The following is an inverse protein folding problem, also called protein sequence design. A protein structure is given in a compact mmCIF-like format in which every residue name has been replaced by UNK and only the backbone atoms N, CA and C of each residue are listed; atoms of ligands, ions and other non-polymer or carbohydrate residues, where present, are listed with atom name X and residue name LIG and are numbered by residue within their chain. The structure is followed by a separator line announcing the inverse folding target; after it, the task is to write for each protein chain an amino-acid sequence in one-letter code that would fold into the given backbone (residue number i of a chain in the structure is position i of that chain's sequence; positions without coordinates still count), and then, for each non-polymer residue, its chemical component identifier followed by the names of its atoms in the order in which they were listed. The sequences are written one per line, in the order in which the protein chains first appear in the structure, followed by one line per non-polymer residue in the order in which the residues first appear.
data_IF_594338755300
#
_entry.id   IF_594338755300
#
_cell.length_a   1.000
_cell.length_b   1.000
_cell.length_c   1.000
_cell.angle_alpha   90.00
_cell.angle_beta   90.00
_cell.angle_gamma   90.00
#
_symmetry.space_group_name_H-M   'P 1'
#
loop_
_entity.id
_entity.type
_entity.pdbx_description
1 polymer ?
#
# COMPACT_ATOMS: atom_id res chain seq x y z
N UNK A 1 22.80 2.45 11.63
CA UNK A 1 21.82 4.05 10.14
C UNK A 1 21.02 4.73 11.17
N UNK A 2 20.88 6.23 11.04
CA UNK A 2 19.56 6.91 11.61
C UNK A 2 18.53 6.78 10.34
N UNK A 3 17.73 6.47 11.02
CA UNK A 3 16.55 6.53 10.26
C UNK A 3 15.24 7.26 10.42
N UNK A 4 15.07 8.29 9.73
CA UNK A 4 13.29 8.96 10.05
C UNK A 4 12.45 8.19 9.32
N UNK A 5 11.12 7.88 10.06
CA UNK A 5 10.23 7.30 9.45
C UNK A 5 9.09 8.29 9.89
N UNK A 6 8.27 8.49 9.12
CA UNK A 6 7.84 10.21 8.29
C UNK A 6 6.09 9.18 8.00
N UNK A 7 5.30 9.77 9.50
CA UNK A 7 4.01 8.92 9.50
C UNK A 7 3.75 8.38 10.65
N UNK A 8 3.29 8.41 11.90
CA UNK A 8 2.82 8.19 12.71
C UNK A 8 1.44 7.14 12.59
N UNK A 9 0.71 6.54 11.65
CA UNK A 9 0.23 5.73 11.37
C UNK A 9 0.50 4.32 11.66
N UNK A 10 -0.35 2.76 11.68
CA UNK A 10 0.15 2.07 11.82
C UNK A 10 1.35 1.16 11.30
N UNK A 11 1.28 1.62 9.92
CA UNK A 11 2.66 1.27 9.37
C UNK A 11 4.03 1.58 9.71
N UNK A 12 4.04 2.66 9.80
CA UNK A 12 5.07 3.56 10.36
C UNK A 12 5.73 3.39 11.19
N UNK A 13 4.46 3.10 12.37
CA UNK A 13 4.93 2.67 13.52
C UNK A 13 5.13 1.64 13.72
N UNK A 14 5.02 0.38 13.22
CA UNK A 14 5.48 -0.77 13.05
C UNK A 14 6.87 -1.02 12.68
N UNK A 15 7.55 -0.50 11.63
CA UNK A 15 8.14 -0.45 11.30
C UNK A 15 9.51 0.41 11.93
N UNK A 16 9.13 1.29 12.29
CA UNK A 16 10.02 2.22 13.25
C UNK A 16 10.60 2.22 14.49
N UNK A 17 9.54 0.58 15.37
CA UNK A 17 9.42 -0.12 16.49
C UNK A 17 10.51 -1.22 15.56
N UNK A 18 10.13 -1.94 14.46
CA UNK A 18 10.89 -2.87 13.98
C UNK A 18 13.16 -2.53 13.71
N UNK A 19 13.07 -1.22 13.06
CA UNK A 19 14.12 -1.09 13.32
C UNK A 19 15.13 -0.12 14.27
N UNK A 20 14.19 0.12 14.88
CA UNK A 20 14.71 0.89 16.35
C UNK A 20 15.57 0.00 17.46
N UNK A 21 15.10 -1.93 17.43
CA UNK A 21 15.87 -2.78 18.09
C UNK A 21 17.67 -2.53 17.38
N UNK A 22 17.73 -2.05 16.49
CA UNK A 22 19.11 -2.18 15.80
C UNK A 22 19.87 -0.71 15.03
N UNK A 23 19.06 0.49 15.07
CA UNK A 23 19.36 1.24 14.83
C UNK A 23 18.92 2.81 15.52
N UNK A 24 19.29 4.05 15.20
CA UNK A 24 18.81 5.33 15.54
C UNK A 24 17.56 5.74 14.97
N UNK A 25 16.50 5.47 15.60
CA UNK A 25 15.31 6.02 14.70
C UNK A 25 14.22 7.05 15.25
N UNK A 26 14.10 7.82 14.16
CA UNK A 26 12.74 8.68 15.04
C UNK A 26 11.95 8.65 13.86
N UNK A 27 10.21 8.62 14.80
CA UNK A 27 8.42 8.71 13.82
C UNK A 27 8.35 10.12 14.12
N UNK A 28 8.23 10.63 12.73
CA UNK A 28 7.92 11.71 12.60
C UNK A 28 6.49 11.75 12.45
N UNK A 29 5.50 12.44 13.78
CA UNK A 29 3.87 12.57 13.38
C UNK A 29 4.08 14.00 13.05
N UNK A 30 3.06 13.97 12.35
CA UNK A 30 2.43 15.50 11.49
C UNK A 30 1.57 16.44 12.63
N UNK A 31 0.39 15.58 13.31
CA UNK A 31 -0.35 16.16 14.52
C UNK A 31 0.59 16.13 15.69
N UNK A 32 0.87 17.07 16.52
CA UNK A 32 1.57 17.73 17.66
C UNK A 32 0.72 17.37 18.94
N UNK A 33 -0.57 16.62 18.61
CA UNK A 33 -1.27 16.25 19.80
C UNK A 33 -1.03 14.99 19.76
N UNK A 34 -0.97 14.07 18.70
CA UNK A 34 -0.16 12.90 18.47
C UNK A 34 0.95 12.59 19.33
N UNK A 35 1.49 13.47 18.55
CA UNK A 35 3.43 13.10 19.00
C UNK A 35 3.24 13.56 20.61
N UNK A 36 2.76 14.31 20.81
CA UNK A 36 3.19 14.27 22.51
C UNK A 36 1.93 12.80 22.94
N UNK A 37 1.19 12.26 23.10
CA UNK A 37 0.72 11.15 23.18
C UNK A 37 1.74 10.06 22.74
N UNK A 38 2.49 9.93 22.07
CA UNK A 38 3.14 9.34 21.69
C UNK A 38 4.18 9.46 22.23
N UNK A 39 4.71 10.10 22.92
CA UNK A 39 6.45 10.59 23.58
C UNK A 39 5.39 10.69 25.13
N UNK A 40 4.54 10.62 25.56
CA UNK A 40 4.33 10.39 26.86
C UNK A 40 3.45 8.85 27.12
N UNK A 41 3.19 8.59 26.36
CA UNK A 41 2.21 6.95 26.84
C UNK A 41 3.45 5.99 25.92
N UNK A 42 4.63 6.28 25.25
CA UNK A 42 4.88 5.38 24.47
C UNK A 42 3.98 4.29 23.84
N UNK A 43 3.45 4.55 23.55
CA UNK A 43 2.04 3.85 23.04
C UNK A 43 1.52 4.17 21.52
N UNK A 44 1.09 3.50 20.63
CA UNK A 44 0.18 4.29 19.58
C UNK A 44 -1.02 3.76 19.70
N UNK A 45 -1.90 4.16 20.59
CA UNK A 45 -3.11 3.55 20.84
C UNK A 45 -4.45 3.93 19.96
N UNK A 46 -4.31 4.74 19.33
CA UNK A 46 -4.88 5.13 17.85
C UNK A 46 -4.69 4.15 16.88
N UNK A 47 -3.54 3.66 16.71
CA UNK A 47 -3.42 2.96 14.91
C UNK A 47 -2.85 1.85 15.38
N UNK A 48 -2.28 1.24 16.62
CA UNK A 48 -1.56 0.31 17.00
C UNK A 48 -1.07 -0.02 18.33
N UNK A 49 -2.80 -0.56 18.86
CA UNK A 49 -2.92 -0.76 20.09
C UNK A 49 -2.53 -2.08 20.58
N UNK A 50 -1.99 -1.36 21.98
CA UNK A 50 -1.25 -2.93 22.93
C UNK A 50 -0.12 -3.13 22.44
N UNK A 51 1.13 -2.07 21.72
CA UNK A 51 2.17 -2.31 21.33
C UNK A 51 3.08 -1.48 21.97
N UNK A 52 3.98 -1.40 22.72
CA UNK A 52 4.48 -0.56 23.22
C UNK A 52 6.17 -0.38 22.36
N UNK A 53 6.08 1.16 22.59
CA UNK A 53 7.31 1.87 21.65
C UNK A 53 8.63 1.34 22.31
N UNK A 54 9.52 0.84 22.14
CA UNK A 54 10.89 0.97 22.50
C UNK A 54 11.67 2.28 22.99
N UNK A 55 12.24 2.40 23.69
CA UNK A 55 12.99 3.13 25.15
C UNK A 55 13.71 4.13 23.89
N UNK A 56 14.18 3.59 23.04
CA UNK A 56 15.54 3.89 21.78
C UNK A 56 14.45 4.80 21.00
N UNK A 57 13.48 4.65 20.73
CA UNK A 57 12.71 5.23 19.39
C UNK A 57 12.27 6.85 20.41
N UNK A 58 13.35 7.46 19.06
CA UNK A 58 12.51 9.01 19.23
C UNK A 58 11.32 9.52 18.45
N UNK A 59 10.41 10.20 18.83
CA UNK A 59 9.45 10.88 18.53
C UNK A 59 9.83 12.26 18.30
N UNK A 60 9.11 12.78 17.01
CA UNK A 60 9.43 14.05 16.25
C UNK A 60 8.01 14.87 15.75
N UNK A 61 7.89 16.48 15.82
CA UNK A 61 7.09 16.76 15.40
C UNK A 61 7.34 18.22 14.36
N UNK A 62 6.30 18.23 13.74
CA UNK A 62 6.70 19.83 12.94
C UNK A 62 6.65 20.97 13.25
N UNK A 63 6.25 21.33 14.88
CA UNK A 63 6.59 22.40 15.61
C UNK A 63 7.94 23.35 15.67
N UNK A 64 8.73 22.56 15.53
CA UNK A 64 10.02 23.01 16.05
C UNK A 64 11.21 23.06 15.01
N UNK A 65 10.92 22.23 14.02
CA UNK A 65 12.09 22.25 13.06
C UNK A 65 11.55 21.73 11.59
N UNK A 66 11.99 22.08 10.58
CA UNK A 66 11.38 21.75 8.93
C UNK A 66 11.99 20.82 9.03
N UNK A 67 10.84 19.59 8.17
CA UNK A 67 10.79 18.32 7.71
C UNK A 67 12.28 18.05 6.82
N UNK A 68 12.94 19.09 6.34
CA UNK A 68 13.85 18.65 5.10
C UNK A 68 15.40 18.74 6.30
N UNK A 69 15.44 19.54 6.96
CA UNK A 69 16.26 19.65 7.91
C UNK A 69 16.51 18.57 8.85
N UNK A 70 15.28 18.20 9.46
CA UNK A 70 15.15 16.63 10.21
C UNK A 70 16.11 15.70 9.28
N UNK A 71 15.23 15.93 7.70
CA UNK A 71 15.49 14.76 7.08
C UNK A 71 17.03 14.24 6.83
N UNK A 72 17.59 15.63 6.53
CA UNK A 72 18.93 15.58 6.44
C UNK A 72 19.69 15.53 7.41
N UNK A 73 19.74 15.16 8.44
CA UNK A 73 20.48 14.57 9.70
C UNK A 73 20.47 12.81 9.80
N UNK A 74 19.62 12.20 8.33
CA UNK A 74 19.22 10.65 8.54
C UNK A 74 19.71 10.03 7.40
N UNK A 75 20.39 8.63 7.39
CA UNK A 75 20.73 8.01 6.53
C UNK A 75 20.04 7.53 5.51
N UNK A 76 18.74 7.14 5.92
CA UNK A 76 17.67 6.83 5.42
C UNK A 76 16.00 7.71 5.76
N UNK A 77 15.26 8.43 4.83
CA UNK A 77 14.18 8.55 5.01
C UNK A 77 12.98 7.28 4.46
N UNK A 78 11.85 6.75 5.46
CA UNK A 78 10.88 6.39 5.22
C UNK A 78 9.83 7.40 5.02
N UNK A 79 8.83 7.44 4.16
CA UNK A 79 7.86 7.98 3.83
C UNK A 79 6.62 6.99 4.06
N UNK A 80 5.91 7.10 5.43
CA UNK A 80 4.76 5.91 5.75
C UNK A 80 3.28 6.88 5.48
N UNK A 81 3.17 8.25 5.10
CA UNK A 81 1.77 8.44 4.83
C UNK A 81 1.28 7.83 3.53
N UNK A 82 -0.59 8.04 4.08
CA UNK A 82 -1.30 7.63 2.78
C UNK A 82 -0.74 8.52 1.18
N UNK A 83 -1.24 7.50 0.42
CA UNK A 83 -0.74 8.26 -1.32
C UNK A 83 -1.31 9.41 -1.05
N UNK A 84 -2.20 9.68 -0.95
CA UNK A 84 -2.65 11.91 -1.02
C UNK A 84 -1.79 12.78 -0.51
N UNK A 85 -1.09 12.19 0.50
CA UNK A 85 0.04 12.92 0.66
C UNK A 85 1.88 13.05 0.26
N UNK A 86 1.87 11.66 -0.68
CA UNK A 86 3.40 11.58 -1.35
C UNK A 86 3.68 12.54 -2.12
N UNK A 87 2.94 13.01 -3.11
CA UNK A 87 3.64 14.28 -3.74
C UNK A 87 4.29 15.44 -3.09
N UNK A 88 3.59 15.87 -1.67
CA UNK A 88 3.26 17.01 -1.02
C UNK A 88 5.10 16.45 0.12
N UNK A 89 5.04 15.48 0.24
CA UNK A 89 6.11 15.07 0.93
C UNK A 89 7.24 14.60 0.22
N UNK A 90 6.94 14.28 -1.02
CA UNK A 90 8.42 14.06 -2.14
C UNK A 90 8.61 15.48 -2.49
N UNK A 91 8.54 16.38 -3.02
CA UNK A 91 8.35 17.96 -3.07
C UNK A 91 8.96 18.65 -1.78
N UNK A 92 8.99 18.06 -0.67
CA UNK A 92 9.95 18.54 0.56
C UNK A 92 11.03 17.84 0.89
N UNK A 93 11.18 16.73 0.33
CA UNK A 93 12.54 15.86 0.46
C UNK A 93 13.05 15.88 -0.73
N UNK A 94 12.62 16.52 -2.07
CA UNK A 94 13.73 16.99 -3.08
C UNK A 94 15.13 16.98 -3.45
N UNK A 95 15.20 17.91 -2.25
CA UNK A 95 16.98 18.10 -1.97
C UNK A 95 17.53 17.27 -0.83
N UNK A 96 16.83 16.08 -0.39
CA UNK A 96 17.48 15.20 0.77
C UNK A 96 18.67 14.56 -0.16
N UNK A 97 19.82 14.02 0.09
CA UNK A 97 21.00 13.79 0.08
C UNK A 97 20.79 12.10 -0.04
N UNK A 98 19.95 11.80 1.03
CA UNK A 98 19.88 10.51 1.36
C UNK A 98 19.08 9.25 0.57
N UNK A 99 18.63 8.29 0.70
CA UNK A 99 17.90 7.16 0.41
C UNK A 99 16.39 7.35 0.86
N UNK A 100 15.52 7.55 0.00
CA UNK A 100 13.74 7.69 0.60
C UNK A 100 13.10 6.55 -0.08
N UNK A 101 12.38 5.77 1.00
CA UNK A 101 11.27 4.94 0.35
C UNK A 101 9.76 5.37 1.27
N UNK A 102 9.40 4.95 -0.02
CA UNK A 102 7.20 4.88 0.51
C UNK A 102 6.87 3.55 0.67
N UNK A 103 6.36 3.49 1.20
CA UNK A 103 5.17 2.82 1.94
C UNK A 103 3.86 2.66 1.64
N UNK A 104 3.35 3.38 0.87
CA UNK A 104 2.10 3.77 0.45
C UNK A 104 1.82 3.00 -0.85
N UNK A 105 0.25 2.76 -0.87
CA UNK A 105 0.31 1.51 -1.55
C UNK A 105 -0.87 2.22 -3.10
N UNK A 106 -1.04 2.24 -4.07
CA UNK A 106 -1.93 2.96 -4.59
C UNK A 106 -1.67 3.31 -6.10
N UNK A 107 -2.73 4.22 -6.78
CA UNK A 107 -2.58 4.86 -7.92
C UNK A 107 -3.47 6.71 -7.50
N UNK A 108 -2.55 7.85 -7.48
CA UNK A 108 -3.10 8.83 -7.73
C UNK A 108 -3.77 9.42 -8.63
N UNK A 109 -4.79 9.88 -8.48
CA UNK A 109 -6.38 10.13 -9.64
C UNK A 109 -5.55 11.21 -10.24
N UNK A 110 -5.79 11.40 -11.59
CA UNK A 110 -5.49 12.81 -12.34
C UNK A 110 -5.89 14.03 -11.82
N UNK A 111 -5.32 14.44 -11.93
CA UNK A 111 -5.50 16.06 -11.61
C UNK A 111 -6.43 17.04 -12.73
N UNK A 112 -7.28 17.49 -12.44
CA UNK A 112 -7.99 17.97 -13.38
C UNK A 112 -7.08 19.11 -14.10
N UNK A 113 -7.69 19.00 -15.50
CA UNK A 113 -6.99 19.89 -16.63
C UNK A 113 -5.58 19.57 -17.45
N UNK A 114 -5.23 18.84 -17.51
CA UNK A 114 -4.23 17.80 -18.34
C UNK A 114 -4.00 16.69 -18.96
N UNK A 115 -3.74 16.20 -19.70
CA UNK A 115 -3.09 15.30 -20.27
C UNK A 115 -2.55 13.79 -19.17
N UNK A 116 -3.48 14.40 -17.97
CA UNK A 116 -2.98 13.05 -16.20
C UNK A 116 -3.44 12.13 -16.31
N UNK A 117 -3.19 11.34 -17.13
CA UNK A 117 -3.14 9.91 -16.40
C UNK A 117 -3.18 9.75 -14.76
N UNK A 118 -3.98 9.11 -14.03
CA UNK A 118 -3.12 8.73 -12.72
C UNK A 118 -2.35 7.39 -12.80
N UNK A 119 -1.56 8.12 -11.99
CA UNK A 119 0.50 8.02 -11.41
C UNK A 119 0.60 6.85 -10.38
N UNK A 120 0.97 5.57 -10.55
CA UNK A 120 2.12 5.17 -9.70
C UNK A 120 3.04 6.09 -9.16
N UNK A 121 3.31 5.71 -7.71
CA UNK A 121 4.60 6.83 -6.95
C UNK A 121 5.44 6.93 -7.05
N UNK A 122 6.44 5.92 -8.03
CA UNK A 122 7.91 6.27 -8.64
C UNK A 122 7.44 7.65 -9.80
N UNK A 123 6.23 7.51 -10.17
CA UNK A 123 5.85 8.56 -11.82
C UNK A 123 5.65 10.19 -10.92
N UNK A 124 5.03 10.26 -9.68
CA UNK A 124 4.59 10.98 -9.01
C UNK A 124 5.97 11.25 -8.63
N UNK A 125 6.82 10.71 -7.93
CA UNK A 125 8.46 11.18 -7.46
C UNK A 125 9.51 12.05 -8.70
N UNK A 126 9.57 10.76 -10.25
CA UNK A 126 10.12 11.83 -11.45
C UNK A 126 9.44 13.22 -11.43
N UNK A 127 8.25 13.54 -11.59
CA UNK A 127 7.56 14.89 -11.66
C UNK A 127 8.08 16.19 -10.50
N UNK A 128 8.25 15.47 -8.90
CA UNK A 128 8.63 16.58 -8.20
C UNK A 128 9.66 16.43 -7.14
N UNK A 129 10.36 15.36 -7.29
CA UNK A 129 11.38 15.14 -7.12
C UNK A 129 12.61 13.74 -7.76
N UNK A 130 12.75 14.58 -8.79
CA UNK A 130 13.70 13.73 -10.20
C UNK A 130 14.88 13.27 -10.22
N UNK A 131 15.87 14.20 -9.37
CA UNK A 131 16.75 13.83 -8.83
C UNK A 131 17.17 12.68 -7.43
N UNK A 132 15.94 12.22 -6.61
CA UNK A 132 15.90 11.81 -5.50
C UNK A 132 16.31 10.25 -5.67
N UNK A 133 17.32 9.55 -4.95
CA UNK A 133 17.36 8.40 -4.96
C UNK A 133 16.31 7.70 -3.96
N UNK A 134 15.28 7.12 -4.83
CA UNK A 134 13.83 6.74 -3.93
C UNK A 134 13.49 5.36 -4.39
N UNK A 135 12.66 4.63 -3.80
CA UNK A 135 12.11 3.54 -3.80
C UNK A 135 10.45 2.95 -2.94
N UNK A 136 10.61 1.89 -2.90
CA UNK A 136 9.54 1.49 -2.24
C UNK A 136 9.95 0.13 -1.75
N UNK A 137 9.12 -0.17 -0.17
CA UNK A 137 9.00 -1.35 0.67
C UNK A 137 7.63 -1.58 0.71
N UNK A 138 7.31 -3.22 0.17
CA UNK A 138 6.29 -3.35 0.27
C UNK A 138 5.97 -4.91 0.40
N UNK A 139 5.04 -5.68 0.15
CA UNK A 139 5.04 -7.16 0.62
C UNK A 139 3.85 -7.57 1.11
N UNK A 140 3.79 -8.88 1.87
CA UNK A 140 2.82 -9.29 2.62
C UNK A 140 2.83 -8.89 4.17
N UNK A 141 2.13 -7.91 4.37
CA UNK A 141 2.56 -7.62 5.63
C UNK A 141 1.55 -6.80 6.66
N UNK A 142 0.93 -7.47 8.05
CA UNK A 142 0.03 -6.35 8.83
C UNK A 142 0.64 -5.80 9.54
N UNK A 143 0.24 -4.86 10.18
CA UNK A 143 1.00 -4.02 10.85
C UNK A 143 1.98 -4.47 12.22
N UNK A 144 0.47 -5.11 13.06
CA UNK A 144 0.37 -5.75 14.09
C UNK A 144 1.46 -6.75 14.18
N UNK A 145 1.67 -7.65 12.88
CA UNK A 145 2.16 -8.48 13.03
C UNK A 145 3.86 -8.14 12.98
N UNK A 146 4.03 -7.46 12.15
CA UNK A 146 5.37 -7.04 12.09
C UNK A 146 5.95 -6.01 13.48
N UNK A 147 5.10 -5.57 14.26
CA UNK A 147 5.20 -4.79 15.44
C UNK A 147 5.35 -5.67 16.59
N UNK A 148 5.09 -7.29 16.89
CA UNK A 148 4.93 -8.00 17.54
C UNK A 148 6.18 -9.09 17.13
N UNK A 149 6.63 -8.43 16.01
CA UNK A 149 7.69 -9.68 15.34
C UNK A 149 7.67 -10.76 14.84
N UNK A 150 5.88 -11.13 14.41
CA UNK A 150 5.97 -12.17 14.08
C UNK A 150 6.75 -12.30 12.34
N UNK A 151 7.14 -13.70 11.69
CA UNK A 151 7.57 -13.90 10.64
C UNK A 151 7.04 -13.14 9.67
N UNK A 152 7.78 -12.07 8.83
CA UNK A 152 7.13 -11.37 7.72
C UNK A 152 8.18 -11.11 6.16
N UNK A 153 7.58 -11.45 5.19
CA UNK A 153 8.31 -11.18 3.93
C UNK A 153 8.06 -9.73 3.40
N UNK A 154 8.91 -9.05 2.98
CA UNK A 154 8.88 -7.81 2.46
C UNK A 154 9.58 -7.48 1.17
N UNK A 155 9.42 -6.95 0.25
CA UNK A 155 10.09 -6.42 -0.69
C UNK A 155 10.85 -5.37 -1.33
N UNK A 156 11.87 -4.61 -0.80
CA UNK A 156 12.69 -3.62 -1.55
C UNK A 156 12.89 -3.14 -2.53
N UNK A 157 12.03 -2.62 -3.37
CA UNK A 157 11.98 -2.33 -4.82
C UNK A 157 12.66 -0.71 -5.44
N UNK A 158 13.46 -0.78 -6.35
CA UNK A 158 14.44 0.72 -6.33
C UNK A 158 15.23 0.21 -7.95
N UNK A 159 15.03 1.10 -8.45
CA UNK A 159 16.27 1.45 -9.79
C UNK A 159 17.72 1.42 -9.15
N UNK A 160 17.73 1.99 -7.97
CA UNK A 160 18.61 2.43 -7.66
C UNK A 160 19.60 1.42 -6.09
N UNK A 161 20.60 0.55 -6.48
CA UNK A 161 20.86 -0.33 -5.67
C UNK A 161 21.25 0.40 -4.38
N UNK A 162 21.87 1.23 -4.27
CA UNK A 162 21.85 2.28 -3.11
C UNK A 162 20.58 1.98 -2.24
N UNK A 163 19.59 2.06 -2.31
CA UNK A 163 18.07 2.52 -1.69
C UNK A 163 17.65 1.26 -1.54
N UNK A 164 17.98 -0.01 -2.61
CA UNK A 164 17.38 -1.79 -1.97
C UNK A 164 18.46 -1.60 -0.92
N UNK A 165 19.53 -1.56 -1.07
CA UNK A 165 20.88 -2.31 -0.02
C UNK A 165 20.20 -0.91 1.98
N UNK A 166 20.42 0.05 1.64
CA UNK A 166 19.86 0.88 2.99
C UNK A 166 18.56 -0.14 3.23
N UNK A 167 17.64 -0.51 2.32
CA UNK A 167 16.37 -0.89 3.06
C UNK A 167 16.37 -2.44 3.47
N UNK A 168 17.48 -3.24 2.92
CA UNK A 168 17.41 -4.38 3.28
C UNK A 168 18.54 -4.35 4.43
N UNK A 169 19.47 -2.92 4.51
CA UNK A 169 20.27 -3.16 5.83
C UNK A 169 19.22 -2.52 6.75
N UNK A 170 18.50 -1.56 6.56
CA UNK A 170 17.42 -1.53 8.04
C UNK A 170 16.15 -2.09 8.52
N UNK A 171 16.20 -3.06 7.48
CA UNK A 171 14.91 -3.92 7.80
C UNK A 171 14.89 -5.38 8.46
N UNK A 172 15.68 -5.76 7.29
CA UNK A 172 16.41 -7.22 7.36
C UNK A 172 16.74 -7.92 8.93
N UNK A 173 15.78 -8.72 9.53
CA UNK A 173 16.29 -9.12 10.73
C UNK A 173 15.83 -10.73 11.29
N UNK A 174 15.96 -11.71 11.91
CA UNK A 174 15.69 -12.82 12.22
C UNK A 174 13.54 -13.23 11.67
N UNK A 175 13.49 -12.23 12.11
CA UNK A 175 11.68 -11.98 12.10
C UNK A 175 11.40 -11.12 10.67
N UNK A 176 12.30 -10.71 10.26
CA UNK A 176 11.38 -9.54 9.35
C UNK A 176 12.89 -9.78 7.74
N UNK A 177 12.31 -10.23 6.99
CA UNK A 177 12.97 -11.24 5.86
C UNK A 177 12.45 -9.84 4.78
N UNK A 178 13.82 -9.25 4.18
CA UNK A 178 13.45 -8.60 2.80
C UNK A 178 14.10 -8.80 1.70
N UNK A 179 13.56 -8.79 0.39
CA UNK A 179 14.57 -8.97 -0.72
C UNK A 179 14.69 -7.81 -1.53
N UNK A 180 15.64 -7.46 -2.13
CA UNK A 180 15.84 -6.71 -3.43
C UNK A 180 15.08 -7.05 -4.41
N UNK A 181 14.74 -6.36 -5.27
CA UNK A 181 14.11 -5.96 -6.27
C UNK A 181 14.41 -4.69 -7.32
N UNK A 182 14.84 -4.90 -8.89
CA UNK A 182 14.98 -3.65 -9.01
C UNK A 182 13.79 -3.04 -9.90
N UNK A 183 12.67 -4.11 -10.23
CA UNK A 183 11.17 -3.86 -10.36
C UNK A 183 10.23 -3.07 -9.62
N UNK A 184 10.38 -1.48 -9.51
CA UNK A 184 9.66 -1.02 -8.71
C UNK A 184 8.25 -0.63 -9.35
N UNK A 185 7.87 -1.04 -10.58
CA UNK A 185 6.72 -0.99 -11.60
C UNK A 185 6.07 -2.24 -10.49
N UNK A 186 6.44 -3.32 -11.25
CA UNK A 186 5.97 -4.39 -10.79
C UNK A 186 5.21 -4.07 -9.14
N UNK A 187 6.11 -4.16 -8.33
CA UNK A 187 5.79 -3.82 -6.91
C UNK A 187 4.97 -2.62 -6.23
N UNK A 188 4.76 -2.07 -6.78
CA UNK A 188 3.79 -0.60 -6.97
C UNK A 188 2.02 -1.21 -7.56
N UNK A 189 2.55 -1.78 -8.66
CA UNK A 189 0.92 -2.11 -9.20
C UNK A 189 0.77 -3.44 -8.38
N UNK A 190 1.26 -4.63 -7.99
CA UNK A 190 0.52 -5.33 -6.99
C UNK A 190 0.14 -4.42 -5.86
N UNK A 191 1.00 -3.80 -5.20
CA UNK A 191 0.57 -3.05 -4.05
C UNK A 191 -0.99 -2.30 -3.70
N UNK A 192 -0.71 -1.61 -5.59
CA UNK A 192 -1.73 -0.87 -5.58
C UNK A 192 -3.18 -1.49 -5.87
N UNK A 193 -3.05 -2.70 -6.93
CA UNK A 193 -4.52 -3.38 -7.56
C UNK A 193 -5.29 -4.53 -6.97
N UNK A 194 -3.98 -4.97 -5.35
CA UNK A 194 -4.71 -5.80 -4.55
C UNK A 194 -5.33 -5.62 -3.78
N UNK A 195 -5.29 -4.32 -3.36
CA UNK A 195 -6.13 -3.52 -2.92
C UNK A 195 -7.98 -3.37 -2.99
N UNK A 196 -7.64 -3.68 -4.57
CA UNK A 196 -9.19 -3.36 -5.26
C UNK A 196 -9.60 -4.70 -5.19
N UNK A 197 -8.97 -5.56 -5.36
CA UNK A 197 -9.51 -6.91 -5.96
C UNK A 197 -9.61 -7.44 -3.97
N UNK A 198 -9.42 -7.52 -3.34
CA UNK A 198 -9.58 -7.06 -2.00
C UNK A 198 -11.09 -7.14 -1.63
N UNK A 199 -11.63 -5.90 -2.06
CA UNK A 199 -13.05 -6.06 -1.77
C UNK A 199 -13.74 -6.50 -2.79
N UNK A 200 -12.81 -7.33 -3.63
CA UNK A 200 -14.33 -8.16 -4.21
C UNK A 200 -14.60 -9.73 -3.74
N UNK A 201 -12.94 -9.57 -3.49
CA UNK A 201 -13.04 -10.98 -2.37
C UNK A 201 -13.97 -10.95 -1.30
N UNK A 202 -13.53 -9.53 -0.65
CA UNK A 202 -14.75 -9.73 0.70
C UNK A 202 -16.43 -9.59 0.30
N UNK A 203 -16.23 -8.93 -0.86
CA UNK A 203 -18.36 -9.31 -1.46
C UNK A 203 -18.30 -10.47 -1.67
N UNK A 204 -17.51 -11.50 -2.59
CA UNK A 204 -17.75 -12.77 -2.63
C UNK A 204 -17.77 -13.43 -1.05
N UNK A 205 -17.10 -13.21 -0.41
CA UNK A 205 -17.27 -13.78 1.06
C UNK A 205 -18.62 -13.39 1.96
N UNK A 206 -18.79 -12.21 1.62
CA UNK A 206 -19.98 -11.58 2.30
C UNK A 206 -21.47 -12.09 1.70
N UNK A 207 -21.44 -12.67 0.60
CA UNK A 207 -22.26 -13.18 -0.43
C UNK A 207 -22.64 -14.73 -0.18
N UNK A 208 -21.42 -15.53 0.90
CA UNK A 208 -21.14 -16.84 0.92
C UNK A 208 -21.07 -17.52 -0.23
N UNK A 209 -20.80 -17.15 -1.39
CA UNK A 209 -20.20 -17.53 -2.76
C UNK A 209 -19.43 -18.92 -2.77
N UNK A 210 -18.86 -19.19 -1.32
CA UNK A 210 -17.64 -20.33 -1.11
C UNK A 210 -16.12 -20.18 -1.22
N UNK A 211 -15.59 -20.93 -0.86
CA UNK A 211 -13.71 -20.96 -1.27
C UNK A 211 -13.38 -21.12 -2.94
N UNK A 212 -13.98 -21.82 -3.41
CA UNK A 212 -14.16 -21.70 -5.07
C UNK A 212 -13.86 -20.53 -5.85
N UNK A 213 -15.10 -19.89 -5.38
CA UNK A 213 -15.51 -18.28 -6.26
C UNK A 213 -14.46 -17.29 -5.26
N UNK A 214 -13.93 -17.40 -4.26
CA UNK A 214 -12.67 -16.41 -3.80
C UNK A 214 -11.36 -17.31 -4.30
N UNK A 215 -11.27 -18.63 -4.34
CA UNK A 215 -9.88 -18.61 -5.30
C UNK A 215 -10.02 -18.39 -6.87
N UNK A 216 -11.23 -18.47 -7.67
CA UNK A 216 -11.20 -17.77 -8.70
C UNK A 216 -10.96 -16.40 -8.85
N UNK A 217 -11.42 -15.56 -8.10
CA UNK A 217 -11.41 -14.24 -8.20
C UNK A 217 -10.07 -13.91 -7.81
N UNK A 218 -9.06 -14.54 -6.77
CA UNK A 218 -7.77 -14.19 -6.32
C UNK A 218 -7.24 -14.19 -7.68
N UNK A 219 -6.95 -15.52 -8.15
CA UNK A 219 -6.21 -16.06 -9.98
C UNK A 219 -6.68 -15.47 -10.77
N UNK A 220 -7.87 -14.66 -11.37
CA UNK A 220 -8.02 -14.24 -12.21
C UNK A 220 -7.81 -12.62 -11.46
N UNK A 221 -7.67 -12.29 -10.70
CA UNK A 221 -7.14 -11.08 -10.15
C UNK A 221 -6.03 -10.74 -10.53
N UNK A 222 -5.18 -11.89 -10.11
CA UNK A 222 -3.42 -11.67 -10.39
C UNK A 222 -3.60 -11.82 -12.09
N UNK A 223 -4.19 -12.16 -12.65
CA UNK A 223 -3.93 -12.36 -14.21
C UNK A 223 -4.22 -10.41 -14.70
N UNK A 224 -5.51 -9.91 -14.03
CA UNK A 224 -5.59 -8.71 -14.22
C UNK A 224 -4.52 -7.69 -13.69
N UNK A 225 -4.05 -8.42 -12.63
CA UNK A 225 -2.31 -7.44 -12.29
C UNK A 225 -1.67 -7.31 -12.82
N UNK A 226 -1.38 -7.95 -13.75
CA UNK A 226 -0.44 -8.93 -14.49
C UNK A 226 -0.42 -8.51 -15.71
N UNK A 227 -1.39 -8.27 -16.42
CA UNK A 227 -2.02 -7.81 -17.48
C UNK A 227 -1.45 -6.12 -17.33
N UNK A 228 -1.79 -5.67 -16.55
CA UNK A 228 -2.01 -4.13 -16.06
C UNK A 228 -0.45 -3.76 -15.82
N UNK A 229 0.32 -4.45 -15.13
CA UNK A 229 1.73 -4.27 -14.36
C UNK A 229 2.69 -4.42 -16.15
N UNK A 230 2.73 -5.63 -16.78
CA UNK A 230 3.20 -6.21 -18.13
C UNK A 230 2.91 -4.58 -19.02
N UNK A 231 1.77 -3.91 -19.16
CA UNK A 231 1.83 -3.26 -19.83
C UNK A 231 1.93 -1.54 -19.32
N UNK A 232 2.90 -1.94 -18.29
CA UNK A 232 3.34 -0.04 -17.55
C UNK A 232 4.84 -0.72 -17.34
N UNK A 233 5.43 -2.01 -17.79
CA UNK A 233 6.52 -2.09 -18.03
C UNK A 233 7.26 -2.92 -17.10
N UNK A 234 6.58 -3.47 -16.28
CA UNK A 234 7.01 -4.84 -14.90
C UNK A 234 7.22 -5.58 -15.43
N UNK A 235 7.85 -6.86 -14.98
CA UNK A 235 8.38 -8.05 -15.05
C UNK A 235 6.77 -9.21 -14.52
N UNK A 236 6.66 -10.20 -15.42
CA UNK A 236 5.50 -11.04 -14.68
C UNK A 236 6.05 -11.36 -13.60
N UNK A 237 7.55 -12.39 -13.61
CA UNK A 237 7.54 -13.02 -12.19
C UNK A 237 7.32 -12.16 -11.13
N UNK A 238 7.12 -10.68 -10.94
CA UNK A 238 7.28 -10.10 -9.95
C UNK A 238 5.74 -10.30 -9.39
N UNK A 239 4.65 -10.37 -10.20
CA UNK A 239 3.28 -10.59 -9.47
C UNK A 239 3.36 -12.03 -8.97
N UNK A 240 4.43 -13.04 -9.43
CA UNK A 240 3.95 -14.26 -8.93
C UNK A 240 4.63 -14.63 -7.49
N UNK A 241 5.13 -12.99 -7.29
CA UNK A 241 6.11 -13.14 -5.97
C UNK A 241 5.37 -12.19 -4.40
N UNK A 242 6.28 -12.35 -3.98
CA UNK A 242 5.86 -11.71 -2.21
C UNK A 242 4.62 -10.41 -2.65
N UNK A 243 5.41 -9.26 -3.80
CA UNK A 243 4.53 -8.07 -3.99
C UNK A 243 2.73 -8.38 -4.83
N UNK A 244 3.07 -9.56 -5.61
CA UNK A 244 2.16 -9.96 -6.41
C UNK A 244 1.17 -10.63 -5.82
N UNK A 245 1.37 -12.07 -5.74
CA UNK A 245 0.94 -12.89 -5.53
C UNK A 245 0.41 -12.91 -3.84
N UNK A 246 1.58 -13.05 -2.78
CA UNK A 246 1.86 -13.02 -1.60
C UNK A 246 0.81 -11.96 -0.87
N UNK A 247 0.85 -10.67 -1.43
CA UNK A 247 0.40 -9.49 -0.93
C UNK A 247 -0.98 -9.72 -1.53
N UNK A 248 -1.57 -9.89 -2.26
CA UNK A 248 -2.79 -10.57 -2.82
C UNK A 248 -3.26 -11.22 -1.94
N UNK A 249 -2.92 -12.37 -1.93
CA UNK A 249 -3.68 -13.74 -1.00
C UNK A 249 -3.71 -12.84 0.57
N UNK A 250 -2.55 -12.62 1.42
CA UNK A 250 -2.59 -12.41 1.86
C UNK A 250 -3.87 -10.99 2.51
N UNK A 251 -3.99 -9.78 1.39
CA UNK A 251 -4.95 -8.97 2.12
C UNK A 251 -6.26 -9.44 1.46
N UNK A 252 -6.52 -10.64 0.64
CA UNK A 252 -8.27 -11.44 -0.12
C UNK A 252 -8.46 -12.39 0.98
N UNK A 253 -7.82 -12.82 2.59
CA UNK A 253 -8.21 -13.21 2.78
C UNK A 253 -7.93 -13.17 4.40
N UNK A 254 -7.01 -12.53 4.86
CA UNK A 254 -6.75 -11.76 6.03
C UNK A 254 -7.86 -11.34 6.66
N UNK A 255 -8.45 -11.45 8.38
CA UNK A 255 -9.64 -10.89 8.46
C UNK A 255 -8.80 -9.35 8.67
N UNK A 256 -7.64 -8.83 8.65
CA UNK A 256 -6.95 -7.56 9.18
C UNK A 256 -7.07 -6.53 8.15
N UNK A 257 -7.76 -7.32 7.02
CA UNK A 257 -8.02 -6.39 5.91
C UNK A 257 -9.02 -5.86 5.20
N UNK A 258 -8.81 -4.43 5.91
CA UNK A 258 -9.87 -3.44 5.95
C UNK A 258 -10.40 -2.85 4.39
N UNK A 259 -9.63 -3.46 3.38
CA UNK A 259 -10.74 -3.76 1.54
C UNK A 259 -11.33 -4.57 1.80
N UNK A 260 -11.03 -5.86 2.72
CA UNK A 260 -12.05 -7.06 2.10
C UNK A 260 -12.99 -6.33 3.26
N UNK A 261 -13.13 -6.15 4.32
CA UNK A 261 -14.19 -6.02 5.26
C UNK A 261 -14.73 -4.89 4.28
N UNK A 262 -14.78 -3.73 3.73
CA UNK A 262 -15.65 -3.28 3.21
C UNK A 262 -16.60 -3.89 2.02
N UNK A 263 -15.70 -5.03 1.17
CA UNK A 263 -16.65 -5.91 0.75
C UNK A 263 -17.95 -6.69 1.00
N UNK A 264 -17.35 -7.01 2.54
CA UNK A 264 -17.83 -7.74 3.41
C UNK A 264 -19.79 -6.95 3.50
N UNK A 265 -19.10 -5.89 4.21
CA UNK A 265 -20.29 -4.52 4.68
C UNK A 265 -20.82 -4.24 3.63
N UNK A 266 -20.44 -4.04 2.08
CA UNK A 266 -21.32 -3.73 1.29
C UNK A 266 -22.49 -5.00 0.48
N UNK A 267 -21.81 -6.26 1.04
CA UNK A 267 -22.48 -7.49 0.65
C UNK A 267 -23.29 -7.97 1.39
N UNK A 268 -23.85 -7.09 2.68
CA UNK A 268 -24.41 -7.21 3.53
C UNK A 268 -25.57 -6.14 3.71
N UNK A 269 -25.75 -5.46 2.45
CA UNK A 269 -26.26 -3.97 2.23
C UNK A 269 -26.32 -3.06 2.91
N UNK A 270 -24.72 -2.67 3.50
CA UNK A 270 -24.23 -1.44 3.87
C UNK A 270 -23.95 -0.58 2.65
N UNK A 271 -24.23 1.04 2.87
CA UNK A 271 -23.87 1.88 2.40
C UNK A 271 -21.91 2.02 2.02
N UNK A 272 -21.95 2.06 1.23
CA UNK A 272 -20.00 2.56 1.21
C UNK A 272 -19.65 3.96 2.27
N UNK A 273 -20.23 4.91 2.42
CA UNK A 273 -20.31 5.59 3.31
C UNK A 273 -20.47 4.89 5.16
N UNK A 274 -21.50 4.50 5.20
CA UNK A 274 -21.36 3.71 6.53
C UNK A 274 -20.07 2.15 6.65
N UNK A 275 -19.96 1.80 5.32
CA UNK A 275 -19.09 0.82 5.72
C UNK A 275 -18.02 1.40 5.70
N UNK A 276 -17.11 2.57 5.22
CA UNK A 276 -15.93 3.48 5.59
C UNK A 276 -15.96 3.59 6.53
N UNK A 277 -17.08 4.53 7.21
CA UNK A 277 -17.24 5.08 8.75
C UNK A 277 -16.82 4.43 9.56
N UNK A 278 -17.59 3.15 9.85
CA UNK A 278 -17.40 2.13 10.57
C UNK A 278 -16.36 1.24 10.67
N UNK A 279 -15.37 1.76 10.39
CA UNK A 279 -13.70 1.03 9.62
C UNK A 279 -12.87 2.27 10.01
N UNK A 280 -13.27 3.35 10.47
CA UNK A 280 -12.63 4.66 11.08
C UNK A 280 -11.13 4.88 10.44
N UNK A 281 -10.98 4.65 9.30
CA UNK A 281 -10.17 4.56 8.94
C UNK A 281 -10.31 4.84 7.39
N UNK A 282 -10.14 5.46 6.28
CA UNK A 282 -10.17 4.80 4.28
C UNK A 282 -9.45 3.71 4.19
N UNK A 283 -10.32 2.80 3.46
CA UNK A 283 -9.50 1.58 2.85
C UNK A 283 -8.90 1.80 1.69
N UNK A 284 -7.62 2.06 1.23
CA UNK A 284 -7.01 2.44 0.10
C UNK A 284 -7.90 1.94 -1.26
N UNK A 285 -7.99 0.98 -1.63
CA UNK A 285 -8.45 0.14 -2.29
C UNK A 285 -9.61 0.78 -2.75
N UNK A 286 -10.67 1.62 -1.85
CA UNK A 286 -12.14 2.44 -2.15
C UNK A 286 -11.47 4.03 -2.93
N UNK A 287 -10.35 4.69 -2.17
CA UNK A 287 -9.50 5.63 -3.38
C UNK A 287 -9.27 5.77 -4.12
N UNK A 288 -8.31 4.34 -4.49
CA UNK A 288 -7.41 3.80 -6.00
C UNK A 288 -8.32 3.21 -6.77
N UNK A 289 -9.81 2.56 -6.68
CA UNK A 289 -10.02 1.42 -7.70
C UNK A 289 -10.63 2.39 -8.43
N UNK A 290 -11.07 3.51 -8.95
CA UNK A 290 -11.14 4.35 -10.06
C UNK A 290 -9.88 4.64 -10.86
N UNK A 291 -9.06 5.26 -10.06
CA UNK A 291 -7.64 5.64 -10.59
C UNK A 291 -6.83 4.09 -11.05
N UNK A 292 -7.02 3.13 -11.04
CA UNK A 292 -6.81 2.27 -11.13
C UNK A 292 -7.73 1.84 -12.91
N UNK A 293 -9.15 1.48 -12.47
CA UNK A 293 -9.67 1.75 -13.80
C UNK A 293 -9.30 2.44 -15.16
N UNK A 294 -9.18 3.71 -14.42
CA UNK A 294 -8.86 4.76 -15.49
C UNK A 294 -7.38 4.65 -16.06
N UNK A 295 -6.39 4.15 -15.36
CA UNK A 295 -5.31 4.10 -16.10
C UNK A 295 -5.11 2.47 -16.57
N UNK A 296 -6.21 1.41 -16.21
CA UNK A 296 -5.67 0.33 -17.48
C UNK A 296 -6.73 0.93 -18.51
N UNK A 297 -7.68 1.03 -18.88
CA UNK A 297 -8.63 1.88 -19.80
C UNK A 297 -7.48 2.87 -20.52
N UNK A 298 -6.44 3.75 -20.28
CA UNK A 298 -5.44 4.53 -21.21
C UNK A 298 -4.56 3.97 -21.62
N UNK A 299 -4.19 2.15 -21.21
CA UNK A 299 -3.87 1.41 -21.92
C UNK A 299 -3.82 0.19 -22.60
N UNK A 300 -5.75 0.23 -22.67
CA UNK A 300 -6.55 -0.67 -23.32
C UNK A 300 -6.65 -1.68 -22.63
N UNK A 301 -5.98 -1.96 -21.68
CA UNK A 301 -6.20 -3.45 -20.44
C UNK A 301 -7.00 -3.72 -20.03
N UNK A 302 -7.99 -4.50 -20.53
CA UNK A 302 -9.27 -5.10 -19.71
C UNK A 302 -8.77 -5.34 -18.45
N UNK A 303 -9.95 -5.23 -17.18
CA UNK A 303 -9.48 -5.45 -16.23
C UNK A 303 -11.18 -5.62 -15.32
N UNK A 304 -12.24 -6.70 -15.79
CA UNK A 304 -13.24 -6.78 -15.47
C UNK A 304 -13.72 -7.14 -14.15
N UNK A 305 -12.15 -7.59 -13.30
CA UNK A 305 -13.07 -7.58 -11.71
C UNK A 305 -12.79 -6.33 -10.73
N UNK A 306 -11.56 -5.35 -11.92
CA UNK A 306 -11.42 -4.07 -11.07
C UNK A 306 -12.65 -3.11 -11.63
N UNK A 307 -13.03 -3.04 -12.53
CA UNK A 307 -14.25 -2.31 -13.22
C UNK A 307 -15.18 -2.82 -13.00
N UNK A 308 -15.94 -3.91 -12.37
CA UNK A 308 -16.75 -4.47 -11.54
C UNK A 308 -16.95 -3.85 -9.86
N UNK A 309 -15.72 -3.82 -9.63
CA UNK A 309 -15.81 -3.27 -8.08
C UNK A 309 -15.92 -1.61 -8.37
N UNK A 310 -15.30 -1.12 -9.04
CA UNK A 310 -15.85 0.42 -9.37
C UNK A 310 -17.61 0.77 -9.56
N UNK A 311 -18.01 -0.08 -10.34
CA UNK A 311 -19.38 0.00 -10.71
C UNK A 311 -20.06 -0.77 -8.73
N UNK A 312 -19.86 -1.30 -8.47
CA UNK A 312 -20.26 -1.23 -7.02
C UNK A 312 -20.15 -0.29 -5.92
N UNK A 313 -18.56 0.29 -6.29
CA UNK A 313 -18.52 1.50 -5.22
C UNK A 313 -18.98 2.54 -5.80
N UNK A 314 -19.46 3.00 -6.70
CA UNK A 314 -20.09 4.10 -7.55
C UNK A 314 -21.97 4.02 -7.01
N UNK A 315 -21.80 2.62 -6.36
CA UNK A 315 -23.66 2.13 -6.55
C UNK A 315 -24.43 1.89 -7.64
N UNK A 316 -23.38 1.94 -9.09
CA UNK A 316 -24.11 1.56 -10.32
C UNK A 316 -24.84 -0.11 -10.36
N UNK A 317 -24.07 -1.08 -9.26
CA UNK A 317 -24.36 -2.13 -9.90
C UNK A 317 -24.74 -2.47 -8.12
N UNK A 318 -25.81 -3.69 -8.08
CA UNK A 318 -25.81 -4.54 -6.67
C UNK A 318 -24.63 -5.45 -6.66
N UNK A 319 -24.69 -6.08 -5.40
CA UNK A 319 -24.10 -7.14 -4.51
C UNK A 319 -24.04 -8.24 -6.03
N UNK A 320 -25.17 -8.14 -5.79
CA UNK A 320 -26.28 -9.72 -6.86
C UNK A 320 -26.04 -9.34 -8.30
N UNK A 321 -25.78 -8.50 -8.80
CA UNK A 321 -25.52 -7.88 -10.17
C UNK A 321 -24.21 -7.88 -10.60
N UNK A 322 -22.91 -7.41 -9.74
CA UNK A 322 -21.34 -7.93 -9.94
C UNK A 322 -21.33 -9.01 -9.89
N UNK A 323 -21.92 -10.26 -9.11
CA UNK A 323 -21.26 -12.16 -9.51
C UNK A 323 -22.29 -12.21 -10.65
N UNK A 324 -23.24 -11.67 -11.34
CA UNK A 324 -24.11 -11.87 -12.43
C UNK A 324 -23.03 -12.05 -13.52
N UNK A 325 -23.10 -10.11 -13.61
CA UNK A 325 -21.87 -9.43 -14.91
C UNK A 325 -20.54 -10.60 -14.95
N UNK A 326 -19.83 -10.48 -13.63
CA UNK A 326 -18.67 -11.80 -13.92
C UNK A 326 -18.95 -13.21 -14.67
N UNK A 327 -19.64 -13.73 -13.94
CA UNK A 327 -20.33 -14.95 -14.12
C UNK A 327 -20.40 -15.39 -15.52
N UNK A 328 -21.11 -13.93 -16.18
CA UNK A 328 -21.99 -14.24 -17.42
C UNK A 328 -20.71 -14.03 -19.15
N UNK A 329 -19.68 -13.61 -18.36
CA UNK A 329 -18.62 -13.64 -19.38
C UNK A 329 -18.53 -14.81 -20.44
N UNK A 330 -18.00 -14.71 -21.87
CA UNK A 330 -17.54 -15.29 -22.36
C UNK A 330 -16.59 -16.76 -22.47
N UNK A 331 -16.73 -18.20 -22.06
CA UNK A 331 -15.55 -18.78 -21.87
C UNK A 331 -14.12 -18.27 -22.78
N UNK A 332 -12.67 -18.28 -21.87
CA UNK A 332 -11.71 -17.67 -22.89
C UNK A 332 -10.80 -18.87 -22.34
N UNK A 333 -9.29 -19.01 -22.99
CA UNK A 333 -8.79 -19.57 -22.49
C UNK A 333 -7.84 -18.93 -21.40
N UNK A 334 -7.44 -20.06 -20.41
CA UNK A 334 -6.97 -19.83 -18.90
C UNK A 334 -5.90 -19.33 -18.85
N UNK A 335 -4.70 -19.41 -20.16
CA UNK A 335 -3.67 -19.32 -20.15
C UNK A 335 -3.51 -17.38 -21.20
N UNK A 336 -4.46 -17.02 -21.19
CA UNK A 336 -4.07 -15.54 -22.01
C UNK A 336 -3.92 -14.42 -21.06
N UNK A 337 -2.66 -14.16 -20.23
CA UNK A 337 -2.05 -13.26 -19.67
C UNK A 337 -2.12 -11.94 -20.78
#
# INVERSE_FOLDING_TARGET
MKIIVIGAGAWGTALAISAAQRHAVSLWARDPVQADALQTQRSNARYLPGIALPPSLVVRTGAAVSLPDVARQHDLVIVATPLAGLRQMLSQLATVPCPVAWLCKGVEGGLEGSENYPKLAHEICAQVAPNAMAGVLSGPSFAQEVARAQPTALVAASTHAQVRDALVDAFHTSSLRVYASDDIIGVEVGGAVKNVLAIATGLCDGLQLGLNARAALITRGLAEMTRLGLALGARADTFMGLSGLGDLVLTATGDLSRNRKVGLLLAQGQSLAAATASLGHVAEGVLCAQAVALRAASLGVDMPIVNCVVALLDGNITPAQAVTLLMGREPTIETTI
#
